data_IF_605000095249
#
_entry.id   IF_605000095249
#
_cell.length_a   1.000
_cell.length_b   1.000
_cell.length_c   1.000
_cell.angle_alpha   90.00
_cell.angle_beta   90.00
_cell.angle_gamma   90.00
#
_symmetry.space_group_name_H-M   'P 1'
#
loop_
_entity.id
_entity.type
_entity.pdbx_description
1 polymer ?
#
# COMPACT_ATOMS: atom_id res chain seq x y z
N UNK A 1 13.16 -4.32 24.48
CA UNK A 1 12.16 -5.12 24.69
C UNK A 1 11.06 -5.25 23.33
N UNK A 2 10.97 -6.69 22.69
CA UNK A 2 10.12 -7.15 21.64
C UNK A 2 8.88 -6.89 21.58
N UNK A 3 8.59 -6.02 20.36
CA UNK A 3 7.43 -4.97 20.33
C UNK A 3 6.48 -6.57 19.71
N UNK A 4 5.55 -6.45 20.57
CA UNK A 4 4.24 -7.32 20.55
C UNK A 4 3.95 -6.72 19.00
N UNK A 5 3.36 -7.54 17.91
CA UNK A 5 2.96 -6.83 16.76
C UNK A 5 1.62 -6.44 17.35
N UNK A 6 1.57 -4.60 16.86
CA UNK A 6 0.48 -4.52 17.86
C UNK A 6 -1.02 -4.86 16.61
N UNK A 7 -2.09 -5.30 17.39
CA UNK A 7 -2.94 -5.63 16.48
C UNK A 7 -4.08 -4.61 16.59
N UNK A 8 -4.38 -4.95 14.89
CA UNK A 8 -5.70 -4.33 14.69
C UNK A 8 -7.06 -4.17 15.58
N UNK A 9 -7.17 -3.15 15.82
CA UNK A 9 -8.90 -3.34 16.47
C UNK A 9 -9.66 -3.31 15.17
N UNK A 10 -9.64 -3.09 14.05
CA UNK A 10 -10.55 -2.73 13.11
C UNK A 10 -9.75 -3.60 12.15
N UNK A 11 -10.92 -4.03 11.08
CA UNK A 11 -10.57 -4.24 10.07
C UNK A 11 -11.12 -5.06 8.82
N UNK A 12 -11.53 -4.38 7.59
CA UNK A 12 -11.99 -4.62 6.46
C UNK A 12 -11.29 -4.90 5.11
N UNK A 13 -12.57 -5.65 4.13
CA UNK A 13 -11.60 -6.30 2.88
C UNK A 13 -12.84 -5.37 2.14
N UNK A 14 -11.69 -4.77 0.81
CA UNK A 14 -12.84 -4.02 -0.37
C UNK A 14 -12.19 -5.28 -1.48
N UNK A 15 -13.32 -5.49 -2.10
CA UNK A 15 -13.21 -6.15 -3.51
C UNK A 15 -13.42 -5.17 -4.82
N UNK A 16 -11.88 -4.72 -5.45
CA UNK A 16 -12.11 -3.96 -6.12
C UNK A 16 -13.14 -4.56 -7.65
N UNK A 17 -13.45 -3.82 -8.76
CA UNK A 17 -14.42 -3.90 -10.00
C UNK A 17 -13.34 -5.19 -10.64
N UNK A 18 -12.10 -4.85 -10.42
CA UNK A 18 -10.80 -5.72 -11.31
C UNK A 18 -10.44 -7.01 -10.48
N UNK A 19 -10.96 -7.14 -9.61
CA UNK A 19 -11.31 -8.45 -8.22
C UNK A 19 -10.30 -8.12 -7.50
N UNK A 20 -9.12 -7.59 -7.59
CA UNK A 20 -8.01 -6.96 -6.83
C UNK A 20 -8.68 -6.73 -5.22
N UNK A 21 -8.01 -7.08 -4.15
CA UNK A 21 -8.72 -7.19 -2.82
C UNK A 21 -7.37 -5.76 -1.88
N UNK A 22 -8.36 -4.89 -1.78
CA UNK A 22 -7.80 -4.01 -0.69
C UNK A 22 -8.19 -4.37 0.81
N UNK A 23 -7.25 -5.09 1.69
CA UNK A 23 -7.58 -5.02 3.17
C UNK A 23 -7.24 -3.57 4.22
N UNK A 24 -8.01 -2.96 4.57
CA UNK A 24 -7.73 -2.13 5.59
C UNK A 24 -7.79 -2.51 6.77
N UNK A 25 -6.90 -1.77 7.84
CA UNK A 25 -6.32 -2.17 9.09
C UNK A 25 -6.61 -0.92 10.04
N UNK A 26 -7.07 -0.91 11.52
CA UNK A 26 -6.47 0.49 12.32
C UNK A 26 -6.30 -0.09 13.26
N UNK A 27 -5.48 0.74 13.88
CA UNK A 27 -4.55 0.22 14.93
C UNK A 27 -4.82 1.39 16.37
N UNK A 28 -4.90 0.60 17.62
CA UNK A 28 -4.66 1.56 18.70
C UNK A 28 -3.87 2.96 18.86
N UNK A 29 -2.72 2.88 18.27
CA UNK A 29 -1.97 4.08 17.93
C UNK A 29 -2.18 4.82 16.88
N UNK A 30 -3.50 5.06 16.27
CA UNK A 30 -4.38 5.83 15.29
C UNK A 30 -3.46 5.05 13.73
N UNK A 31 -2.49 4.71 13.47
CA UNK A 31 -2.00 4.08 12.31
C UNK A 31 -2.77 3.00 11.65
N UNK A 32 -2.78 3.55 10.08
CA UNK A 32 -4.02 3.22 9.59
C UNK A 32 -2.84 2.17 8.45
N UNK A 33 -3.20 1.26 8.34
CA UNK A 33 -2.49 -0.15 6.84
C UNK A 33 -3.51 -0.58 5.61
N UNK A 34 -2.80 -0.13 4.57
CA UNK A 34 -2.85 -0.62 3.73
C UNK A 34 -2.48 -1.90 3.28
N UNK A 35 -3.45 -3.09 2.54
CA UNK A 35 -2.17 -4.29 2.38
C UNK A 35 -3.03 -4.50 0.66
N UNK A 36 -2.31 -3.91 -0.38
CA UNK A 36 -3.17 -4.41 -1.47
C UNK A 36 -3.00 -5.71 -2.65
N UNK A 37 -3.53 -6.04 -2.89
CA UNK A 37 -3.39 -7.63 -3.92
C UNK A 37 -2.66 -6.74 -5.60
N UNK A 38 -1.77 -7.56 -6.18
CA UNK A 38 -1.65 -7.49 -7.09
C UNK A 38 0.08 -6.25 -6.93
N UNK A 39 1.06 -6.56 -6.58
CA UNK A 39 2.13 -6.02 -6.26
C UNK A 39 2.99 -5.97 -7.90
N UNK A 40 3.85 -5.20 -8.38
CA UNK A 40 3.93 -3.85 -7.11
C UNK A 40 3.34 -2.60 -7.72
N UNK A 41 3.38 -2.14 -6.33
CA UNK A 41 3.03 -0.58 -6.33
C UNK A 41 3.86 0.26 -5.91
N UNK A 42 3.32 1.94 -6.20
CA UNK A 42 4.47 3.09 -5.78
C UNK A 42 3.09 4.07 -5.46
N UNK A 43 3.75 4.58 -4.38
CA UNK A 43 3.60 5.78 -4.18
C UNK A 43 3.65 6.89 -4.85
N UNK A 44 2.79 7.32 -5.27
CA UNK A 44 2.58 8.66 -6.60
C UNK A 44 2.05 9.65 -5.76
N UNK A 45 1.30 10.13 -5.06
CA UNK A 45 1.16 10.97 -3.91
C UNK A 45 0.65 10.65 -2.45
N UNK A 46 0.67 11.82 -2.19
CA UNK A 46 1.01 11.74 -0.51
C UNK A 46 1.11 13.13 0.05
N UNK A 47 -0.16 13.44 0.52
CA UNK A 47 -0.65 14.40 1.36
C UNK A 47 -0.52 14.49 2.25
N UNK A 48 -0.11 14.73 3.65
CA UNK A 48 -0.58 14.34 5.18
C UNK A 48 -0.47 15.81 6.07
N UNK A 49 0.10 16.96 5.24
CA UNK A 49 -0.49 17.71 5.98
C UNK A 49 -1.57 19.28 5.79
N UNK A 50 -2.38 20.13 6.69
CA UNK A 50 -3.20 20.89 6.31
C UNK A 50 -3.77 21.31 7.75
N UNK A 51 -5.59 21.60 7.96
CA UNK A 51 -5.87 21.42 8.91
C UNK A 51 -6.75 20.62 9.39
N UNK A 52 -6.29 19.65 10.36
CA UNK A 52 -6.91 18.15 10.10
C UNK A 52 -8.34 18.26 10.62
N UNK A 53 -9.63 19.34 10.66
CA UNK A 53 -10.71 19.53 10.94
C UNK A 53 -11.49 19.98 9.46
N UNK A 54 -10.31 20.29 8.38
CA UNK A 54 -11.37 20.68 6.92
C UNK A 54 -10.37 19.76 6.15
N UNK A 55 -9.37 19.12 6.18
CA UNK A 55 -8.52 18.43 4.85
C UNK A 55 -8.18 17.35 5.13
N UNK A 56 -8.00 16.35 4.35
CA UNK A 56 -7.50 14.69 4.83
C UNK A 56 -6.53 14.03 4.03
N UNK A 57 -6.01 13.42 4.64
CA UNK A 57 -4.93 12.76 4.29
C UNK A 57 -5.13 12.12 2.97
N UNK A 58 -4.34 12.21 1.72
CA UNK A 58 -4.29 11.38 0.70
C UNK A 58 -3.40 10.96 0.40
N UNK A 59 -3.29 9.34 -0.28
CA UNK A 59 -2.53 8.76 -0.37
C UNK A 59 -3.05 7.95 -2.22
N UNK A 60 -1.52 8.29 -3.13
CA UNK A 60 -1.96 7.13 -3.95
C UNK A 60 -1.08 6.30 -4.63
N UNK A 61 -1.49 5.51 -5.28
CA UNK A 61 -0.42 3.91 -5.29
C UNK A 61 -0.86 3.63 -6.59
N UNK A 62 0.18 3.74 -7.36
CA UNK A 62 0.38 3.15 -9.09
C UNK A 62 0.33 1.94 -9.33
N UNK A 63 0.66 0.66 -9.85
CA UNK A 63 1.14 -0.28 -10.97
C UNK A 63 2.56 0.36 -11.20
N UNK A 64 3.84 -0.45 -11.39
CA UNK A 64 4.55 -0.11 -12.07
C UNK A 64 4.80 -0.75 -13.00
N UNK A 65 4.05 0.33 -14.10
CA UNK A 65 3.95 0.21 -15.35
C UNK A 65 4.34 1.80 -16.37
N UNK A 66 4.76 2.47 -15.64
CA UNK A 66 5.47 3.80 -16.59
C UNK A 66 5.93 4.40 -15.43
N UNK A 67 7.33 4.78 -15.48
CA UNK A 67 8.45 5.48 -14.96
C UNK A 67 8.36 5.36 -13.46
N UNK A 68 8.65 4.78 -12.61
CA UNK A 68 8.54 4.41 -11.49
C UNK A 68 10.28 3.18 -10.89
N UNK A 69 10.84 3.28 -10.08
CA UNK A 69 12.37 2.54 -9.78
C UNK A 69 11.26 1.16 -9.29
N UNK A 70 10.04 0.79 -8.54
CA UNK A 70 9.65 -0.27 -8.91
C UNK A 70 9.08 -1.09 -9.77
N UNK A 71 8.98 -0.28 -11.12
CA UNK A 71 8.81 -1.26 -12.35
C UNK A 71 10.16 -1.70 -12.44
N UNK A 72 11.17 -1.20 -12.47
CA UNK A 72 12.79 -1.62 -12.93
C UNK A 72 13.05 -2.98 -11.52
N UNK A 73 12.94 -2.73 -10.47
CA UNK A 73 12.91 -3.87 -9.84
C UNK A 73 12.13 -5.02 -9.75
N UNK A 74 10.98 -4.61 -10.30
CA UNK A 74 10.12 -6.20 -10.44
C UNK A 74 10.71 -6.35 -11.62
N UNK A 75 10.52 -5.82 -13.17
CA UNK A 75 11.46 -5.96 -14.28
C UNK A 75 12.19 -7.11 -14.03
N UNK A 76 13.43 -6.41 -13.65
CA UNK A 76 14.91 -7.32 -12.66
C UNK A 76 14.58 -8.75 -12.32
N UNK A 77 13.30 -8.40 -11.52
CA UNK A 77 12.66 -9.83 -10.61
C UNK A 77 12.32 -11.17 -11.23
N UNK A 78 11.62 -10.47 -12.21
CA UNK A 78 11.15 -11.28 -13.36
C UNK A 78 12.00 -11.55 -13.96
N UNK A 79 13.22 -11.23 -14.58
CA UNK A 79 14.27 -11.91 -15.38
C UNK A 79 15.05 -13.46 -14.99
N UNK A 80 15.10 -12.80 -13.40
CA UNK A 80 16.19 -13.33 -12.70
C UNK A 80 15.24 -14.57 -12.65
N UNK A 81 14.24 -14.59 -12.52
CA UNK A 81 13.13 -16.00 -12.15
C UNK A 81 12.84 -16.74 -13.32
N UNK A 82 12.95 -16.43 -14.32
CA UNK A 82 12.98 -17.10 -15.58
C UNK A 82 14.24 -17.56 -16.22
N UNK A 83 15.50 -16.98 -15.63
CA UNK A 83 16.38 -17.65 -15.54
C UNK A 83 16.90 -18.70 -15.04
N UNK A 84 16.54 -19.20 -13.62
CA UNK A 84 16.33 -20.04 -12.88
C UNK A 84 15.18 -21.41 -12.75
#
# INVERSE_FOLDING_TARGET
MADQPVKAHFSETVTLPDGRKIRVSAYPDGSIRFRVDGLPYVLTEAYFSGNPEKDQAIMKISPGKQGSNAAYNFVQELEKRNLS
#
